data_IF_445620928582
#
_entry.id   IF_445620928582
#
_cell.length_a   1.000
_cell.length_b   1.000
_cell.length_c   1.000
_cell.angle_alpha   90.00
_cell.angle_beta   90.00
_cell.angle_gamma   90.00
#
_symmetry.space_group_name_H-M   'P 1'
#
loop_
_entity.id
_entity.type
_entity.pdbx_description
1 polymer ?
#
# COMPACT_ATOMS: atom_id res chain seq x y z
N UNK A 1 -16.03 3.75 -17.83
CA UNK A 1 -14.84 2.21 -18.01
C UNK A 1 -16.47 1.39 -18.09
N UNK A 2 -16.72 0.45 -19.29
CA UNK A 2 -17.85 -0.41 -19.07
C UNK A 2 -17.74 -1.68 -18.54
N UNK A 3 -18.60 -1.63 -17.69
CA UNK A 3 -18.41 -3.08 -16.65
C UNK A 3 -19.86 -3.50 -15.71
N UNK A 4 -20.24 -4.68 -15.86
CA UNK A 4 -21.35 -4.94 -14.79
C UNK A 4 -20.96 -5.03 -13.14
N UNK A 5 -22.40 -5.07 -12.31
CA UNK A 5 -22.15 -5.03 -10.77
C UNK A 5 -22.91 -6.23 -10.37
N UNK A 6 -22.91 -6.88 -9.17
CA UNK A 6 -23.30 -8.04 -8.85
C UNK A 6 -23.70 -9.23 -9.86
N UNK A 7 -25.54 -9.80 -9.97
CA UNK A 7 -25.42 -10.74 -11.04
C UNK A 7 -25.19 -9.93 -12.71
N UNK A 8 -25.21 -8.95 -13.29
CA UNK A 8 -24.42 -8.53 -14.47
C UNK A 8 -22.93 -8.32 -14.40
N UNK A 9 -22.16 -9.39 -13.32
CA UNK A 9 -20.87 -9.16 -13.78
C UNK A 9 -20.29 -8.52 -12.67
N UNK A 10 -18.52 -8.88 -13.05
CA UNK A 10 -17.78 -7.69 -12.16
C UNK A 10 -16.27 -7.28 -12.82
N UNK A 11 -15.90 -6.27 -12.80
CA UNK A 11 -14.87 -5.63 -13.40
C UNK A 11 -15.00 -4.60 -14.45
N UNK A 12 -14.26 -3.39 -15.15
CA UNK A 12 -14.79 -2.88 -15.97
C UNK A 12 -13.46 -2.79 -17.24
N UNK A 13 -13.70 -2.19 -17.80
CA UNK A 13 -12.56 -2.26 -19.25
C UNK A 13 -13.59 -1.25 -20.34
N UNK A 14 -12.39 -0.96 -21.41
CA UNK A 14 -12.92 0.39 -22.11
C UNK A 14 -11.57 0.90 -21.71
N UNK A 15 -10.77 1.41 -22.99
CA UNK A 15 -9.98 2.91 -22.61
C UNK A 15 -8.70 2.10 -21.57
N UNK A 16 -7.91 2.73 -20.36
CA UNK A 16 -7.24 2.94 -19.53
C UNK A 16 -7.34 2.13 -18.22
N UNK A 17 -8.82 1.41 -18.30
CA UNK A 17 -9.56 0.22 -17.38
C UNK A 17 -8.80 -1.39 -17.89
N UNK A 18 -8.93 -1.02 -19.14
CA UNK A 18 -8.60 -2.48 -20.15
C UNK A 18 -7.05 -2.99 -19.88
N UNK A 19 -6.46 -1.96 -19.61
CA UNK A 19 -4.80 -1.61 -19.72
C UNK A 19 -4.37 -2.33 -18.17
N UNK A 20 -5.01 -1.48 -17.31
CA UNK A 20 -4.98 -2.13 -15.80
C UNK A 20 -5.29 -3.53 -15.64
N UNK A 21 -6.91 -3.86 -15.88
CA UNK A 21 -7.56 -5.24 -15.84
C UNK A 21 -6.83 -6.34 -16.41
N UNK A 22 -5.59 -5.91 -17.32
CA UNK A 22 -4.89 -6.87 -18.12
C UNK A 22 -3.45 -6.82 -17.57
N UNK A 23 -3.29 -6.12 -16.38
CA UNK A 23 -1.64 -5.53 -16.08
C UNK A 23 -1.86 -5.34 -14.34
N UNK A 24 -0.58 -6.19 -14.42
CA UNK A 24 -0.40 -6.05 -12.58
C UNK A 24 0.83 -5.17 -12.01
N UNK A 25 0.21 -3.89 -11.67
CA UNK A 25 1.03 -3.65 -10.66
C UNK A 25 1.90 -3.58 -9.81
N UNK A 26 2.96 -4.00 -10.25
CA UNK A 26 4.65 -4.03 -9.52
C UNK A 26 4.45 -3.05 -8.45
N UNK A 27 4.20 -3.23 -7.19
CA UNK A 27 5.15 -2.28 -6.08
C UNK A 27 6.26 -2.13 -5.87
N UNK A 28 6.84 -1.33 -6.36
CA UNK A 28 8.44 -1.13 -5.91
C UNK A 28 8.63 -0.14 -4.91
N UNK A 29 9.16 -0.51 -4.00
CA UNK A 29 9.81 0.58 -2.65
C UNK A 29 11.71 0.66 -3.15
N UNK A 30 11.81 2.11 -2.93
CA UNK A 30 13.01 2.21 -3.44
C UNK A 30 13.15 3.07 -2.22
N UNK A 31 13.95 2.04 -1.17
CA UNK A 31 14.64 3.00 0.03
C UNK A 31 16.39 3.75 -0.25
N UNK A 32 16.41 4.34 0.47
CA UNK A 32 17.67 4.78 0.24
C UNK A 32 17.98 5.31 1.89
N UNK A 33 19.07 4.81 2.07
CA UNK A 33 20.20 4.34 3.34
C UNK A 33 20.39 5.37 3.97
N UNK A 34 20.17 6.78 3.97
CA UNK A 34 20.73 7.80 4.49
C UNK A 34 19.81 7.88 5.78
N UNK A 35 18.38 7.24 5.77
CA UNK A 35 17.69 7.37 6.76
C UNK A 35 17.49 5.94 7.34
N UNK A 36 18.33 5.64 8.63
CA UNK A 36 18.14 4.47 9.46
C UNK A 36 17.17 4.99 10.01
N UNK A 37 15.97 4.60 10.89
CA UNK A 37 15.41 5.42 11.72
C UNK A 37 15.38 4.43 13.16
N UNK A 38 15.91 5.13 14.12
CA UNK A 38 16.23 4.54 15.06
C UNK A 38 15.52 3.64 16.18
N UNK A 39 14.03 4.04 15.68
CA UNK A 39 12.98 3.16 16.07
C UNK A 39 12.86 2.02 15.91
N UNK A 40 13.86 1.22 14.87
CA UNK A 40 13.35 0.07 14.07
C UNK A 40 14.40 -1.35 15.21
N UNK A 41 15.30 -0.51 16.09
CA UNK A 41 16.50 -1.02 16.68
C UNK A 41 16.18 -1.23 18.32
N UNK A 42 16.03 -2.23 18.94
CA UNK A 42 16.27 -2.51 20.08
C UNK A 42 16.96 -1.72 20.96
N UNK A 43 16.55 -1.47 22.11
CA UNK A 43 15.46 -1.60 23.23
C UNK A 43 14.76 -0.23 22.82
N UNK A 44 13.19 -1.29 22.46
CA UNK A 44 12.24 -0.12 22.54
C UNK A 44 11.79 0.87 24.18
N UNK A 45 11.93 1.79 24.22
CA UNK A 45 12.06 2.54 25.23
C UNK A 45 9.87 2.86 25.10
N UNK A 46 9.68 2.80 26.49
CA UNK A 46 8.33 2.30 26.98
C UNK A 46 7.91 4.07 26.17
N UNK A 47 8.38 5.03 26.09
CA UNK A 47 7.92 6.63 25.18
C UNK A 47 7.90 6.17 23.50
N UNK A 48 8.55 5.56 23.18
CA UNK A 48 8.96 4.81 21.70
C UNK A 48 7.75 3.84 21.21
N UNK A 49 7.41 3.09 22.61
CA UNK A 49 5.86 2.46 22.22
C UNK A 49 4.63 3.41 22.31
N UNK A 50 4.58 4.36 22.93
CA UNK A 50 3.04 5.26 22.77
C UNK A 50 3.35 5.93 21.66
N UNK A 51 4.05 6.31 21.00
CA UNK A 51 4.33 7.13 19.92
C UNK A 51 4.30 6.36 18.38
N UNK A 52 4.16 4.85 18.25
CA UNK A 52 4.01 3.93 17.70
C UNK A 52 2.97 3.63 17.81
N UNK A 53 2.44 3.57 18.96
CA UNK A 53 0.99 3.30 18.91
C UNK A 53 -0.20 4.33 18.72
N UNK A 54 0.20 5.45 18.67
CA UNK A 54 -0.36 6.28 18.30
C UNK A 54 -0.37 6.59 16.72
N UNK A 55 0.64 6.38 16.10
CA UNK A 55 1.41 6.54 14.36
C UNK A 55 0.25 5.28 13.39
N UNK A 56 0.16 4.33 14.22
CA UNK A 56 0.16 2.87 13.63
C UNK A 56 -1.75 2.74 13.78
N UNK A 57 -1.87 3.44 14.94
CA UNK A 57 -4.02 3.53 15.38
C UNK A 57 -4.44 4.65 14.44
#
# INVERSE_FOLDING_TARGET
GFGGVGNSGMGSYHGCKSFETFTHEKNILKKYGWIDLPLRYQPYSGRKDGLIRMFLK
#
